data_IF_607408263049
#
_entry.id   IF_607408263049
#
_cell.length_a   1.000
_cell.length_b   1.000
_cell.length_c   1.000
_cell.angle_alpha   90.00
_cell.angle_beta   90.00
_cell.angle_gamma   90.00
#
_symmetry.space_group_name_H-M   'P 1'
#
loop_
_entity.id
_entity.type
_entity.pdbx_description
1 polymer ?
#
# COMPACT_ATOMS: atom_id res chain seq x y z
N UNK A 1 -3.55 -9.21 -11.72
CA UNK A 1 -4.86 -9.20 -11.84
C UNK A 1 -5.25 -9.88 -10.90
N UNK A 2 -5.82 -8.93 -10.05
CA UNK A 2 -7.01 -8.75 -8.63
C UNK A 2 -7.12 -7.12 -8.12
N UNK A 3 -6.54 -6.40 -8.97
CA UNK A 3 -7.83 -4.58 -9.11
C UNK A 3 -9.01 -4.99 -9.10
N UNK A 4 -10.14 -5.40 -9.83
CA UNK A 4 -11.91 -5.14 -9.64
C UNK A 4 -12.13 -5.68 -8.68
N UNK A 5 -11.65 -6.82 -7.73
CA UNK A 5 -11.64 -7.41 -6.58
C UNK A 5 -11.55 -6.59 -5.45
N UNK A 6 -10.04 -5.96 -5.55
CA UNK A 6 -9.72 -4.71 -4.19
C UNK A 6 -10.86 -3.72 -4.29
N UNK A 7 -11.21 -3.42 -6.03
CA UNK A 7 -12.16 -2.27 -6.22
C UNK A 7 -13.36 -2.61 -5.97
N UNK A 8 -14.01 -3.37 -5.77
CA UNK A 8 -15.12 -4.12 -5.26
C UNK A 8 -15.58 -4.20 -3.62
N UNK A 9 -14.39 -4.51 -3.37
CA UNK A 9 -14.05 -4.67 -1.64
C UNK A 9 -13.56 -3.02 -1.16
N UNK A 10 -13.77 -2.21 -1.81
CA UNK A 10 -13.24 -0.21 -1.56
C UNK A 10 -11.90 -0.53 -0.86
N UNK A 11 -11.50 -1.11 -1.29
CA UNK A 11 -9.61 -0.98 -0.78
C UNK A 11 -8.81 -0.65 -1.70
N UNK A 12 -8.03 0.15 -1.55
CA UNK A 12 -7.22 1.08 -1.88
C UNK A 12 -5.89 1.21 -1.06
N UNK A 13 -4.60 1.35 -1.26
CA UNK A 13 -3.34 1.64 -0.98
C UNK A 13 -2.34 2.33 -1.63
N UNK A 14 -1.07 2.16 -1.13
CA UNK A 14 -0.28 2.98 -1.71
C UNK A 14 0.22 3.06 -3.31
N UNK A 15 -0.19 2.23 -3.71
CA UNK A 15 -0.07 1.97 -5.25
C UNK A 15 -1.22 2.60 -6.12
N UNK A 16 -2.50 2.88 -5.31
CA UNK A 16 -3.06 3.37 -5.71
C UNK A 16 -2.89 5.15 -5.52
N UNK A 17 -3.58 6.42 -6.51
CA UNK A 17 -3.94 7.32 -6.67
C UNK A 17 -4.75 8.06 -5.60
N UNK A 18 -3.84 8.07 -4.00
CA UNK A 18 -4.57 9.05 -3.28
C UNK A 18 -5.42 10.52 -3.21
N UNK A 19 -5.98 10.92 -3.58
CA UNK A 19 -6.36 12.46 -3.26
C UNK A 19 -7.40 12.28 -2.49
N UNK A 20 -6.74 13.61 -1.44
CA UNK A 20 -7.81 13.90 -0.36
C UNK A 20 -7.47 15.57 0.35
N UNK A 21 -8.61 16.03 0.79
CA UNK A 21 -8.48 17.48 0.96
C UNK A 21 -7.47 17.73 1.79
N UNK A 22 -6.65 18.89 1.94
CA UNK A 22 -6.03 19.04 3.37
C UNK A 22 -6.23 19.22 4.57
N UNK A 23 -7.62 19.83 4.93
CA UNK A 23 -7.81 19.45 6.28
C UNK A 23 -8.35 18.55 6.81
N UNK A 24 -8.83 17.37 5.87
CA UNK A 24 -8.90 15.92 6.22
C UNK A 24 -7.25 14.93 6.85
N UNK A 25 -6.38 15.36 5.34
CA UNK A 25 -5.52 14.97 5.56
C UNK A 25 -4.18 15.25 7.26
N UNK A 26 -4.54 16.93 7.61
CA UNK A 26 -3.87 17.15 8.75
C UNK A 26 -5.45 16.46 9.96
N UNK A 27 -6.36 16.40 9.95
CA UNK A 27 -6.99 15.76 11.30
C UNK A 27 -6.94 14.25 11.15
N UNK A 28 -6.69 13.74 10.12
CA UNK A 28 -6.04 12.01 10.81
C UNK A 28 -4.84 12.23 11.02
N UNK A 29 -3.99 13.08 10.84
CA UNK A 29 -2.43 13.03 11.35
C UNK A 29 -1.83 12.32 9.91
N UNK A 30 -2.08 12.46 8.89
CA UNK A 30 -1.19 12.28 7.25
C UNK A 30 -0.77 10.85 7.74
N UNK A 31 0.78 10.65 6.75
CA UNK A 31 0.99 9.34 6.85
C UNK A 31 1.65 9.27 8.32
N UNK A 32 1.44 8.01 9.42
CA UNK A 32 2.69 7.72 10.06
C UNK A 32 4.13 7.26 9.86
N UNK A 33 4.46 7.63 10.72
CA UNK A 33 6.15 7.65 10.43
C UNK A 33 6.56 5.59 11.26
N UNK A 34 5.91 4.81 10.18
CA UNK A 34 5.91 3.49 10.55
C UNK A 34 7.47 2.96 9.13
N UNK A 35 8.00 2.15 8.90
CA UNK A 35 8.98 1.46 8.08
C UNK A 35 8.11 0.61 6.91
N UNK A 36 6.70 0.25 7.20
CA UNK A 36 5.90 -0.62 6.36
C UNK A 36 4.84 -0.53 6.48
N UNK A 37 3.85 -0.31 5.71
CA UNK A 37 2.71 -0.22 5.97
C UNK A 37 1.77 1.02 6.00
N UNK A 38 2.56 2.37 5.83
CA UNK A 38 2.12 3.77 6.16
C UNK A 38 0.83 4.09 5.59
N UNK A 39 1.43 3.50 4.14
CA UNK A 39 0.09 3.70 3.20
C UNK A 39 -1.49 2.49 4.01
N UNK A 40 -1.39 1.71 4.34
CA UNK A 40 -2.59 0.59 5.02
C UNK A 40 -3.41 1.31 6.43
N UNK A 41 -2.28 1.95 7.44
CA UNK A 41 -2.73 2.78 8.31
C UNK A 41 -3.27 3.94 7.99
N UNK A 42 -2.83 4.82 6.81
CA UNK A 42 -3.67 6.29 6.41
C UNK A 42 -4.89 5.59 6.15
N UNK A 43 -4.90 4.79 4.97
CA UNK A 43 -5.96 4.54 4.44
C UNK A 43 -7.09 4.65 5.08
N UNK A 44 -7.13 3.38 6.25
CA UNK A 44 -7.87 3.08 7.24
C UNK A 44 -8.31 4.57 8.41
N UNK A 45 -7.28 5.16 8.29
CA UNK A 45 -7.88 6.54 9.10
C UNK A 45 -8.57 7.71 8.04
N UNK A 46 -8.47 7.64 7.36
CA UNK A 46 -9.33 8.00 5.99
C UNK A 46 -10.80 7.41 5.67
N UNK A 47 -10.53 6.46 5.79
CA UNK A 47 -12.15 5.14 5.90
C UNK A 47 -12.65 5.59 7.08
N UNK A 48 -12.60 5.62 8.48
CA UNK A 48 -12.53 5.64 9.48
C UNK A 48 -13.25 7.78 9.32
N UNK A 49 -12.43 8.07 8.97
CA UNK A 49 -12.96 9.59 8.95
C UNK A 49 -14.15 10.24 7.92
N UNK A 50 -14.61 9.18 6.91
CA UNK A 50 -15.35 9.63 6.21
C UNK A 50 -15.52 8.72 4.75
N UNK A 51 -16.64 8.73 4.20
CA UNK A 51 -17.10 7.66 2.75
C UNK A 51 -15.61 7.73 1.99
N UNK A 52 -15.09 7.57 1.28
CA UNK A 52 -14.01 7.02 0.04
C UNK A 52 -14.67 7.29 -1.15
N UNK A 53 -14.21 7.50 -2.00
CA UNK A 53 -14.74 7.15 -3.24
C UNK A 53 -13.48 7.02 -4.60
N UNK A 54 -13.84 5.72 -5.38
CA UNK A 54 -13.16 5.69 -6.58
C UNK A 54 -13.27 6.38 -7.63
N UNK A 55 -12.11 7.20 -8.09
CA UNK A 55 -12.55 8.14 -9.33
C UNK A 55 -12.38 7.17 -10.57
N UNK A 56 -13.14 7.14 -11.58
CA UNK A 56 -12.57 6.29 -12.84
C UNK A 56 -11.77 7.54 -13.80
N UNK A 57 -10.72 6.24 -14.12
CA UNK A 57 -9.93 7.05 -15.21
C UNK A 57 -8.57 5.84 -15.15
N UNK A 58 -7.58 5.95 -15.97
CA UNK A 58 -6.06 5.28 -15.91
C UNK A 58 -5.29 5.79 -15.00
N UNK A 59 -5.11 5.21 -14.10
CA UNK A 59 -3.70 5.97 -13.49
C UNK A 59 -2.43 5.25 -14.37
N UNK A 60 -1.80 6.06 -14.83
CA UNK A 60 -0.45 5.72 -15.58
C UNK A 60 0.66 5.53 -14.07
N UNK A 61 1.35 4.57 -14.40
CA UNK A 61 2.11 4.59 -13.51
C UNK A 61 3.06 3.37 -13.97
N UNK A 62 4.44 3.47 -13.72
CA UNK A 62 5.92 2.59 -14.29
C UNK A 62 5.45 1.37 -14.29
N UNK A 63 6.08 0.51 -14.53
CA UNK A 63 5.83 -0.63 -14.51
C UNK A 63 7.19 -1.43 -13.95
N UNK A 64 8.25 -0.79 -13.59
CA UNK A 64 9.15 -0.89 -13.19
C UNK A 64 9.58 -2.16 -12.73
N UNK A 65 8.30 -2.12 -11.57
CA UNK A 65 8.09 -3.05 -10.19
C UNK A 65 7.72 -4.45 -10.51
N UNK A 66 6.83 -4.26 -11.74
CA UNK A 66 6.58 -5.38 -12.39
C UNK A 66 6.91 -6.52 -13.30
N UNK A 67 8.05 -5.83 -13.73
CA UNK A 67 8.81 -6.34 -14.36
C UNK A 67 9.37 -7.78 -14.31
N UNK A 68 8.94 -8.75 -14.78
CA UNK A 68 10.29 -10.54 -14.55
C UNK A 68 9.42 -11.21 -13.58
N UNK A 69 9.09 -10.76 -12.51
CA UNK A 69 8.37 -11.61 -11.23
C UNK A 69 6.64 -11.20 -10.88
N UNK A 70 5.56 -10.99 -11.67
CA UNK A 70 4.58 -10.20 -11.15
C UNK A 70 3.63 -11.23 -9.91
N UNK A 71 3.55 -12.74 -9.47
CA UNK A 71 2.94 -13.48 -8.98
C UNK A 71 3.86 -13.56 -8.02
N UNK A 72 5.29 -13.44 -7.48
CA UNK A 72 5.66 -13.58 -6.41
C UNK A 72 5.77 -12.39 -5.56
N UNK A 73 5.69 -11.17 -6.31
CA UNK A 73 5.28 -9.47 -5.70
C UNK A 73 3.88 -9.39 -5.22
N UNK A 74 3.15 -9.99 -5.65
CA UNK A 74 1.63 -10.34 -5.36
C UNK A 74 1.59 -11.04 -4.25
N UNK A 75 2.31 -11.93 -4.13
CA UNK A 75 2.08 -13.11 -3.00
C UNK A 75 2.88 -12.50 -1.71
N UNK A 76 3.65 -11.92 -2.21
CA UNK A 76 4.79 -10.92 -0.90
C UNK A 76 3.59 -9.61 -0.51
N UNK A 77 3.19 -9.26 -1.21
CA UNK A 77 2.14 -7.81 -0.49
C UNK A 77 0.93 -8.27 -0.16
N UNK A 78 0.18 -9.56 -0.63
CA UNK A 78 -0.63 -10.07 0.13
C UNK A 78 -0.50 -11.01 1.19
N UNK A 79 0.80 -11.19 1.69
CA UNK A 79 1.29 -11.98 2.96
C UNK A 79 1.15 -10.46 3.78
N UNK A 80 2.12 -9.93 3.74
CA UNK A 80 2.51 -8.53 4.43
C UNK A 80 1.12 -7.95 5.17
N UNK A 81 0.36 -7.81 4.28
CA UNK A 81 -1.18 -6.78 4.43
C UNK A 81 -2.02 -7.66 5.15
N UNK A 82 -1.91 -9.15 4.70
CA UNK A 82 -2.67 -10.08 5.82
C UNK A 82 -1.87 -10.26 7.37
N UNK A 83 -0.31 -10.44 7.39
CA UNK A 83 0.26 -10.26 9.00
C UNK A 83 0.09 -8.97 9.44
N UNK A 84 0.44 -7.85 8.96
CA UNK A 84 -0.70 -6.64 9.43
C UNK A 84 -1.56 -6.48 9.94
N UNK A 85 -2.58 -6.64 9.06
CA UNK A 85 -4.46 -6.74 9.62
C UNK A 85 -4.58 -7.97 11.04
N UNK A 86 -3.72 -8.98 11.06
CA UNK A 86 -3.90 -9.82 12.10
C UNK A 86 -2.21 -9.42 13.26
N UNK A 87 -2.36 -7.87 13.32
CA UNK A 87 -1.74 -7.59 14.44
C UNK A 87 0.19 -7.59 14.72
N UNK A 88 0.75 -8.26 13.26
CA UNK A 88 2.34 -8.17 13.17
C UNK A 88 3.03 -7.03 13.25
N UNK A 89 4.04 -6.26 14.11
CA UNK A 89 4.41 -5.17 14.15
C UNK A 89 5.00 -5.06 12.57
N UNK A 90 5.22 -3.49 12.30
CA UNK A 90 5.86 -3.28 11.09
C UNK A 90 7.38 -3.55 11.33
N UNK A 91 7.71 -3.54 12.28
CA UNK A 91 8.87 -3.87 12.55
C UNK A 91 9.70 -5.09 11.85
N UNK A 92 8.95 -5.85 12.32
CA UNK A 92 8.78 -7.42 11.82
C UNK A 92 8.76 -7.94 10.45
N UNK A 93 7.59 -6.90 9.94
CA UNK A 93 7.38 -6.82 8.50
C UNK A 93 8.41 -6.51 7.64
N UNK A 94 9.18 -5.41 8.48
CA UNK A 94 10.24 -4.34 7.15
C UNK A 94 11.66 -5.85 6.85
N UNK A 95 11.64 -6.50 7.99
CA UNK A 95 12.99 -7.22 8.33
C UNK A 95 12.41 -8.47 7.42
N UNK A 96 11.43 -8.99 7.34
CA UNK A 96 10.72 -9.73 6.25
C UNK A 96 10.82 -9.41 4.76
N UNK A 97 10.68 -8.09 4.41
CA UNK A 97 10.44 -8.06 3.22
C UNK A 97 11.77 -7.28 2.70
N UNK A 98 12.69 -6.67 3.39
CA UNK A 98 13.83 -6.70 3.34
C UNK A 98 15.11 -8.02 2.85
N UNK A 99 14.70 -8.96 3.21
CA UNK A 99 14.83 -10.08 3.43
C UNK A 99 14.49 -10.88 2.11
N UNK A 100 13.14 -10.70 1.93
CA UNK A 100 12.78 -10.91 0.61
C UNK A 100 12.83 -9.72 -1.15
N UNK A 101 13.13 -8.85 -0.47
CA UNK A 101 13.10 -7.73 -1.85
C UNK A 101 13.93 -8.43 -2.71
N UNK A 102 12.97 -8.02 -3.99
CA UNK A 102 13.40 -8.42 -5.26
C UNK A 102 14.61 -7.22 -5.67
N UNK A 103 15.68 -7.63 -5.36
CA UNK A 103 17.31 -7.58 -6.10
C UNK A 103 17.22 -6.10 -7.00
N UNK A 104 16.16 -5.74 -7.58
CA UNK A 104 16.46 -4.37 -7.98
C UNK A 104 15.81 -3.41 -7.65
N UNK A 105 14.83 -3.77 -6.51
CA UNK A 105 14.73 -2.69 -5.45
C UNK A 105 15.42 -1.97 -4.81
N UNK A 106 16.74 -2.68 -4.42
CA UNK A 106 17.77 -1.96 -3.58
C UNK A 106 18.77 -1.12 -4.51
N UNK A 107 18.53 -0.89 -5.58
CA UNK A 107 19.35 -0.35 -6.39
C UNK A 107 18.52 1.25 -6.40
N UNK A 108 17.32 1.75 -6.37
CA UNK A 108 16.64 2.79 -6.08
C UNK A 108 16.58 3.96 -5.01
N UNK A 109 17.34 3.27 -3.54
CA UNK A 109 17.53 4.08 -2.29
C UNK A 109 18.47 4.96 -2.92
N UNK A 110 18.10 6.60 -2.36
CA UNK A 110 19.75 7.20 -2.45
C UNK A 110 20.70 6.46 -1.53
#
# INVERSE_FOLDING_TARGET
MLAPLYRMLGRYYGDSGVFVRRDVYERVGGFPQIPVMEDVVFVRALEHAGKTAYLPGPMVSSARRWEGRPLRTLLLWGFMQTAFTLGASPQRLVRFYRAHEPARARRGAP
#
